data_IF_001738010974
#
_entry.id   IF_001738010974
#
_cell.length_a   1.000
_cell.length_b   1.000
_cell.length_c   1.000
_cell.angle_alpha   90.00
_cell.angle_beta   90.00
_cell.angle_gamma   90.00
#
_symmetry.space_group_name_H-M   'P 1'
#
loop_
_entity.id
_entity.type
_entity.pdbx_description
1 polymer ?
#
# COMPACT_ATOMS: atom_id res chain seq x y z
N UNK A 1 11.81 23.07 10.29
CA UNK A 1 11.17 22.27 9.35
C UNK A 1 9.53 22.15 9.89
N UNK A 2 8.33 22.02 9.03
CA UNK A 2 7.30 21.83 9.32
C UNK A 2 6.89 20.45 9.79
N UNK A 3 5.54 20.32 10.65
CA UNK A 3 5.55 18.96 11.26
C UNK A 3 5.19 18.13 9.71
N UNK A 4 4.30 19.16 8.77
CA UNK A 4 4.15 18.41 7.40
C UNK A 4 5.26 17.75 6.69
N UNK A 5 6.17 18.44 6.41
CA UNK A 5 7.65 17.55 5.69
C UNK A 5 8.22 17.23 6.83
N UNK A 6 8.14 16.86 8.11
CA UNK A 6 8.35 15.64 8.85
C UNK A 6 7.67 14.52 8.74
N UNK A 7 6.10 14.44 8.34
CA UNK A 7 5.46 13.29 7.66
C UNK A 7 5.89 13.46 6.23
N UNK A 8 6.01 13.93 5.52
CA UNK A 8 6.21 13.76 4.39
C UNK A 8 7.74 12.43 3.80
N UNK A 9 8.29 12.66 4.51
CA UNK A 9 9.98 12.17 4.63
C UNK A 9 9.47 10.90 5.90
N UNK A 10 8.76 11.09 6.80
CA UNK A 10 8.27 9.77 7.80
C UNK A 10 7.59 8.91 6.28
N UNK A 11 6.83 9.40 5.65
CA UNK A 11 5.92 8.55 4.87
C UNK A 11 7.04 7.83 3.47
N UNK A 12 7.56 8.75 2.77
CA UNK A 12 8.83 8.14 2.05
C UNK A 12 9.85 6.86 2.47
N UNK A 13 10.59 7.21 4.04
CA UNK A 13 10.78 5.76 4.82
C UNK A 13 10.48 4.68 4.76
N UNK A 14 9.15 5.14 5.26
CA UNK A 14 7.85 3.98 5.69
C UNK A 14 7.36 2.87 4.18
N UNK A 15 7.40 3.83 3.30
CA UNK A 15 7.61 3.07 2.01
C UNK A 15 8.74 2.07 1.64
N UNK A 16 9.82 2.20 2.39
CA UNK A 16 10.87 1.05 1.98
C UNK A 16 10.29 -0.53 2.11
N UNK A 17 10.82 -1.15 1.19
CA UNK A 17 10.07 -2.79 1.62
C UNK A 17 10.71 -3.09 3.25
N UNK A 18 9.81 -3.98 3.68
CA UNK A 18 10.02 -4.64 5.11
C UNK A 18 9.80 -5.97 5.54
N UNK A 19 10.18 -6.76 5.66
CA UNK A 19 9.84 -8.16 6.02
C UNK A 19 8.90 -8.40 7.22
N UNK A 20 8.45 -7.02 7.65
CA UNK A 20 7.61 -7.08 8.93
C UNK A 20 7.04 -5.66 8.71
N UNK A 21 5.82 -6.07 9.56
CA UNK A 21 4.44 -4.57 9.60
C UNK A 21 5.04 -3.84 10.20
N UNK A 22 5.54 -2.63 10.20
CA UNK A 22 6.53 -1.73 10.56
C UNK A 22 5.16 -0.32 10.99
N UNK A 23 4.74 0.60 11.64
CA UNK A 23 4.40 1.84 11.80
C UNK A 23 5.39 2.86 12.58
N UNK A 24 5.10 4.44 12.35
CA UNK A 24 5.87 5.72 12.63
C UNK A 24 4.92 6.56 12.94
N UNK A 25 5.18 7.09 14.20
CA UNK A 25 4.65 7.83 14.86
C UNK A 25 6.20 9.05 15.13
N UNK A 26 5.96 10.75 14.56
CA UNK A 26 6.58 11.47 15.07
C UNK A 26 5.66 12.56 16.61
N UNK A 27 6.70 12.53 17.54
CA UNK A 27 5.90 13.23 18.36
C UNK A 27 7.21 14.25 18.66
N UNK A 28 8.06 14.83 17.64
CA UNK A 28 8.31 15.77 18.10
C UNK A 28 9.70 15.49 18.30
N UNK A 29 9.85 15.73 19.47
CA UNK A 29 11.33 15.12 20.37
C UNK A 29 11.63 14.00 20.37
N UNK A 30 10.96 12.93 19.88
CA UNK A 30 11.19 11.28 19.98
C UNK A 30 10.48 11.31 18.49
N UNK A 31 10.93 10.35 17.50
CA UNK A 31 10.41 8.97 16.92
C UNK A 31 10.16 7.79 17.33
N UNK A 32 8.77 7.40 17.50
CA UNK A 32 8.30 5.86 17.93
C UNK A 32 8.15 5.05 16.34
N UNK A 33 8.93 4.26 16.29
CA UNK A 33 8.53 2.72 16.04
C UNK A 33 8.01 1.78 16.90
N UNK A 34 6.52 0.91 16.20
CA UNK A 34 5.90 -0.45 16.61
C UNK A 34 5.80 -0.99 15.35
N UNK A 35 5.57 -2.13 16.07
CA UNK A 35 5.35 -3.66 15.44
C UNK A 35 4.23 -4.47 16.12
N UNK A 36 3.57 -5.43 15.52
CA UNK A 36 2.78 -6.25 16.12
C UNK A 36 3.91 -7.51 15.68
N UNK A 37 4.82 -7.43 15.47
CA UNK A 37 5.50 -8.66 15.14
C UNK A 37 6.32 -9.17 16.70
N UNK A 38 5.97 -10.36 16.85
CA UNK A 38 6.31 -10.70 18.25
C UNK A 38 7.83 -11.10 18.63
N UNK A 39 8.72 -10.87 17.45
CA UNK A 39 10.44 -11.11 17.45
C UNK A 39 10.79 -9.91 17.23
N UNK A 40 10.14 -8.69 16.64
CA UNK A 40 10.85 -7.35 16.41
C UNK A 40 12.10 -6.97 17.33
N UNK A 41 12.20 -7.13 18.20
CA UNK A 41 13.37 -6.77 18.92
C UNK A 41 14.42 -7.29 19.12
N UNK A 42 14.44 -8.60 18.74
CA UNK A 42 15.75 -9.26 18.09
C UNK A 42 15.90 -9.40 16.69
N UNK A 43 15.37 -9.17 15.81
CA UNK A 43 14.96 -8.32 14.74
C UNK A 43 15.67 -7.05 14.94
N UNK A 44 15.42 -5.62 15.14
CA UNK A 44 16.38 -4.77 15.27
C UNK A 44 17.58 -4.80 16.30
N UNK A 45 18.01 -5.59 17.16
CA UNK A 45 18.94 -5.80 17.80
C UNK A 45 20.41 -6.63 16.16
N UNK A 46 19.51 -7.00 15.63
CA UNK A 46 20.51 -7.98 14.60
C UNK A 46 21.19 -7.07 13.61
N UNK A 47 19.88 -6.10 12.92
CA UNK A 47 20.20 -4.94 12.17
C UNK A 47 21.20 -3.94 12.62
N UNK A 48 20.91 -3.68 13.91
CA UNK A 48 21.92 -2.64 14.91
C UNK A 48 23.18 -3.63 14.99
N UNK A 49 23.76 -4.60 15.35
CA UNK A 49 24.90 -5.25 15.59
C UNK A 49 25.24 -4.97 13.61
N UNK A 50 24.80 -5.42 12.93
CA UNK A 50 25.52 -5.43 11.55
C UNK A 50 25.68 -4.15 10.82
N UNK A 51 25.02 -3.04 11.23
CA UNK A 51 24.83 -1.94 10.65
C UNK A 51 25.97 -0.97 11.25
N UNK A 52 26.21 -1.12 13.02
CA UNK A 52 27.33 -0.55 14.17
C UNK A 52 27.79 -2.36 14.81
N UNK A 53 28.71 -2.23 14.01
CA UNK A 53 29.35 -3.60 14.77
C UNK A 53 29.89 -3.66 16.18
N UNK A 54 30.20 -2.57 16.26
CA UNK A 54 30.75 -2.39 17.68
C UNK A 54 29.92 -1.46 18.94
N UNK A 55 28.53 -1.38 18.83
CA UNK A 55 27.84 -0.65 18.84
C UNK A 55 27.44 -1.05 20.75
N UNK A 56 27.59 0.12 21.56
CA UNK A 56 27.56 -0.44 23.02
C UNK A 56 25.84 -0.44 23.59
N UNK A 57 25.57 -1.76 23.82
CA UNK A 57 24.63 -2.11 24.38
C UNK A 57 23.77 -2.14 25.69
N UNK A 58 23.24 -1.49 26.39
CA UNK A 58 22.82 -0.80 27.71
C UNK A 58 21.71 -2.03 27.83
N UNK A 59 21.23 -3.03 28.36
CA UNK A 59 20.37 -3.59 29.12
C UNK A 59 19.88 -3.20 30.49
N UNK A 60 18.84 -2.58 30.55
CA UNK A 60 18.06 -2.71 32.14
C UNK A 60 16.67 -3.05 32.44
N UNK A 61 16.42 -4.28 32.72
CA UNK A 61 15.39 -4.40 32.48
C UNK A 61 14.23 -4.90 31.08
N UNK A 62 13.35 -4.99 30.65
CA UNK A 62 12.77 -5.06 29.48
C UNK A 62 13.14 -3.57 28.82
N UNK A 63 14.21 -2.99 29.08
CA UNK A 63 14.87 -1.89 27.55
C UNK A 63 16.34 -2.13 27.74
N UNK A 64 16.36 -2.29 26.17
CA UNK A 64 17.64 -2.06 25.88
C UNK A 64 17.96 -0.74 25.12
N UNK A 65 18.92 0.29 25.71
CA UNK A 65 19.67 1.82 25.60
C UNK A 65 20.62 1.29 24.62
N UNK A 66 20.33 1.47 22.89
CA UNK A 66 21.24 1.68 21.95
C UNK A 66 21.97 3.25 22.20
N UNK A 67 23.36 3.64 21.39
CA UNK A 67 23.71 5.11 21.37
C UNK A 67 24.56 4.90 20.31
N UNK A 68 24.02 4.77 18.90
CA UNK A 68 24.45 4.52 17.59
C UNK A 68 26.14 5.92 17.54
N UNK A 69 25.24 7.55 17.75
CA UNK A 69 26.31 8.09 18.05
C UNK A 69 25.78 9.47 18.85
N UNK A 70 26.90 10.28 19.12
CA UNK A 70 26.53 11.67 19.92
C UNK A 70 25.44 12.58 19.71
N UNK A 71 24.25 12.60 20.51
CA UNK A 71 22.63 13.28 20.24
C UNK A 71 21.94 12.56 20.05
N UNK A 72 22.17 11.33 19.66
CA UNK A 72 20.87 10.05 19.41
C UNK A 72 20.96 8.94 20.20
N UNK A 73 19.96 8.22 21.09
CA UNK A 73 19.74 7.55 22.08
C UNK A 73 18.05 6.66 21.29
N UNK A 74 18.74 5.43 20.80
CA UNK A 74 17.61 4.24 20.48
C UNK A 74 16.88 3.71 21.66
N UNK A 75 15.90 3.18 22.40
CA UNK A 75 15.32 2.53 23.37
C UNK A 75 14.50 1.47 22.53
N UNK A 76 14.84 -0.31 22.69
CA UNK A 76 13.84 -0.89 22.08
C UNK A 76 13.19 -1.62 23.69
N UNK A 77 12.12 -2.00 23.58
CA UNK A 77 11.39 -2.35 25.09
C UNK A 77 10.54 -3.80 24.23
N UNK A 78 11.16 -4.64 24.80
CA UNK A 78 10.80 -6.45 24.72
C UNK A 78 9.36 -6.36 25.38
N UNK A 79 8.82 -5.67 26.16
CA UNK A 79 7.31 -6.11 26.58
C UNK A 79 6.21 -5.04 25.63
N UNK A 80 7.02 -3.85 24.87
CA UNK A 80 5.48 -3.62 24.44
C UNK A 80 5.97 -3.08 22.77
N UNK A 81 7.13 -3.84 22.36
CA UNK A 81 7.68 -3.89 21.36
C UNK A 81 8.06 -2.93 20.28
N UNK A 82 8.10 -1.30 21.63
CA UNK A 82 8.22 -0.14 20.79
C UNK A 82 9.91 -0.09 20.56
N UNK A 83 10.25 0.59 19.57
CA UNK A 83 11.51 1.60 19.13
C UNK A 83 11.41 2.54 19.02
N UNK A 84 12.44 3.22 20.17
CA UNK A 84 12.31 4.86 20.41
C UNK A 84 13.23 6.09 20.11
N UNK A 85 13.12 6.37 18.78
CA UNK A 85 14.90 7.36 18.67
C UNK A 85 14.54 8.86 19.14
N UNK A 86 15.10 9.38 20.18
CA UNK A 86 15.28 10.59 20.97
C UNK A 86 16.31 10.89 20.93
N UNK A 87 16.75 12.52 21.25
CA UNK A 87 18.13 13.08 21.24
C UNK A 87 17.59 14.65 20.58
N UNK A 88 18.94 15.50 20.99
CA UNK A 88 19.34 16.44 19.97
C UNK A 88 19.06 16.35 18.30
N UNK A 89 19.87 14.97 17.73
CA UNK A 89 20.10 14.83 16.33
C UNK A 89 18.90 13.98 16.13
N UNK A 90 18.08 13.05 16.45
CA UNK A 90 17.13 12.32 16.45
C UNK A 90 16.87 12.42 15.45
N UNK A 91 16.22 13.34 14.82
CA UNK A 91 15.41 13.62 13.28
C UNK A 91 16.31 13.40 12.29
N UNK A 92 17.62 13.99 11.97
CA UNK A 92 18.36 14.36 10.38
C UNK A 92 18.97 12.88 10.71
N UNK A 93 19.09 12.03 12.00
CA UNK A 93 20.04 10.82 12.25
C UNK A 93 18.85 9.75 11.73
N UNK A 94 17.67 9.59 11.79
CA UNK A 94 16.42 8.95 11.60
C UNK A 94 16.30 9.16 9.88
N UNK A 95 16.20 10.03 9.38
CA UNK A 95 16.12 10.42 7.95
C UNK A 95 17.11 10.21 7.01
N UNK A 96 18.34 10.11 7.96
CA UNK A 96 19.47 9.62 7.18
C UNK A 96 20.23 7.95 7.04
N UNK A 97 19.36 7.28 8.14
CA UNK A 97 20.20 6.18 8.70
C UNK A 97 18.75 5.03 8.35
N UNK A 98 17.74 5.56 8.48
CA UNK A 98 16.48 4.64 8.92
C UNK A 98 16.43 3.80 7.70
N UNK A 99 16.53 4.51 6.35
CA UNK A 99 15.92 3.97 4.99
C UNK A 99 17.38 2.04 5.41
N UNK A 100 18.52 2.85 5.37
CA UNK A 100 19.34 1.65 5.42
C UNK A 100 19.38 0.62 6.36
N UNK A 101 18.78 0.94 7.42
CA UNK A 101 18.33 0.37 8.77
C UNK A 101 17.52 -1.14 7.74
N UNK A 102 16.33 -0.25 7.59
CA UNK A 102 15.48 -1.31 6.73
C UNK A 102 16.35 -1.95 5.60
N UNK A 103 16.60 -1.83 4.66
CA UNK A 103 17.35 -2.52 3.46
C UNK A 103 18.39 -3.53 4.09
N UNK A 104 18.88 -3.54 5.52
CA UNK A 104 19.77 -4.70 6.24
C UNK A 104 18.51 -5.76 6.63
N UNK A 105 17.65 -5.06 6.85
CA UNK A 105 16.40 -6.29 7.93
C UNK A 105 16.11 -6.65 6.62
N UNK A 106 15.70 -6.54 5.60
CA UNK A 106 15.25 -7.02 4.36
C UNK A 106 16.34 -8.20 3.62
N UNK A 107 18.14 -8.21 3.44
CA UNK A 107 18.67 -8.50 3.46
C UNK A 107 18.61 -10.03 4.01
N UNK A 108 18.49 -10.15 5.60
CA UNK A 108 18.36 -11.76 5.64
C UNK A 108 16.91 -12.24 5.87
N UNK A 109 15.74 -11.55 5.17
CA UNK A 109 14.63 -12.21 5.40
C UNK A 109 14.73 -12.68 3.78
N UNK A 110 16.19 -12.99 3.13
CA UNK A 110 15.73 -13.80 1.89
C UNK A 110 16.32 -15.10 2.37
N UNK A 111 17.17 -15.08 3.56
CA UNK A 111 17.89 -16.47 3.97
C UNK A 111 16.65 -17.38 4.73
N UNK A 112 15.44 -16.63 5.60
CA UNK A 112 15.08 -17.00 6.67
C UNK A 112 13.78 -18.44 5.95
N UNK A 113 14.88 -19.74 6.26
CA UNK A 113 13.15 -21.06 6.05
C UNK A 113 11.69 -20.18 6.68
N UNK A 114 10.75 -20.54 5.28
CA UNK A 114 9.16 -20.37 5.80
C UNK A 114 8.87 -21.41 6.51
N UNK A 115 8.83 -21.26 7.40
CA UNK A 115 8.70 -21.89 9.40
C UNK A 115 7.40 -21.17 8.70
N UNK A 116 6.19 -21.71 8.24
CA UNK A 116 4.80 -21.76 8.77
C UNK A 116 3.99 -20.24 9.00
N UNK A 117 3.45 -19.95 7.78
CA UNK A 117 2.25 -19.18 7.87
C UNK A 117 2.33 -18.38 8.55
N UNK A 118 3.20 -17.27 8.77
CA UNK A 118 2.77 -15.93 8.94
C UNK A 118 2.20 -15.29 8.30
N UNK A 119 1.14 -16.06 8.17
CA UNK A 119 0.08 -14.92 7.84
C UNK A 119 0.45 -14.00 8.56
N UNK A 120 0.95 -12.61 8.21
CA UNK A 120 0.75 -11.10 9.03
C UNK A 120 -0.55 -11.07 9.15
N UNK A 121 -1.27 -11.65 10.18
CA UNK A 121 -2.89 -10.43 10.83
C UNK A 121 -2.69 -9.19 10.12
N UNK A 122 -2.12 -8.48 9.37
CA UNK A 122 -2.08 -7.00 9.34
C UNK A 122 -3.88 -6.81 8.94
N UNK A 123 -4.05 -5.87 9.86
CA UNK A 123 -5.66 -5.43 10.14
C UNK A 123 -6.22 -4.99 9.08
N UNK A 124 -5.06 -4.59 7.96
CA UNK A 124 -5.45 -3.94 6.76
C UNK A 124 -6.14 -5.13 5.93
N UNK A 125 -5.36 -6.50 5.85
CA UNK A 125 -5.69 -7.97 4.89
C UNK A 125 -6.84 -8.43 4.98
N UNK A 126 -7.32 -8.42 6.77
CA UNK A 126 -8.41 -9.07 7.88
C UNK A 126 -9.55 -7.53 7.40
N UNK A 127 -9.29 -6.50 7.05
CA UNK A 127 -10.19 -5.01 6.28
C UNK A 127 -10.43 -5.16 5.27
N UNK A 128 -10.00 -5.92 4.18
CA UNK A 128 -10.27 -6.20 2.96
C UNK A 128 -10.51 -7.60 2.17
N UNK A 129 -10.86 -8.25 3.36
CA UNK A 129 -11.07 -9.45 3.34
C UNK A 129 -10.40 -10.40 2.46
N UNK A 130 -9.34 -10.09 2.19
CA UNK A 130 -8.52 -11.52 1.35
C UNK A 130 -8.25 -12.46 1.46
N UNK A 131 -8.30 -12.78 2.89
CA UNK A 131 -7.81 -14.16 3.54
C UNK A 131 -9.12 -15.28 3.70
N UNK A 132 -10.53 -14.54 2.87
CA UNK A 132 -11.80 -15.25 3.43
C UNK A 132 -11.89 -16.19 1.79
N UNK A 133 -11.74 -15.75 1.18
CA UNK A 133 -11.79 -15.97 -0.24
C UNK A 133 -10.34 -16.66 -1.16
N UNK A 134 -9.88 -17.74 -0.44
CA UNK A 134 -8.67 -18.65 -1.41
C UNK A 134 -8.82 -18.86 -2.65
N UNK A 135 -10.24 -18.69 -3.43
CA UNK A 135 -9.68 -18.50 -4.54
C UNK A 135 -8.83 -17.94 -5.70
N UNK A 136 -8.07 -18.37 -6.64
CA UNK A 136 -6.90 -17.59 -7.20
C UNK A 136 -7.51 -16.74 -7.89
N UNK A 137 -6.53 -15.62 -8.56
CA UNK A 137 -7.29 -14.64 -9.26
C UNK A 137 -7.52 -15.98 -10.75
N UNK A 138 -6.82 -16.81 -10.75
CA UNK A 138 -7.12 -17.41 -12.11
C UNK A 138 -8.40 -18.04 -12.08
N UNK A 139 -8.43 -18.61 -10.83
CA UNK A 139 -10.27 -19.18 -10.61
C UNK A 139 -11.14 -17.71 -10.64
N UNK A 140 -11.02 -16.97 -10.77
CA UNK A 140 -11.93 -16.06 -11.09
C UNK A 140 -11.63 -15.64 -12.72
N UNK A 141 -11.00 -15.66 -13.32
CA UNK A 141 -10.55 -15.03 -14.34
C UNK A 141 -10.98 -16.36 -15.20
N UNK A 142 -11.38 -17.72 -15.22
CA UNK A 142 -11.46 -18.73 -16.07
C UNK A 142 -13.06 -18.65 -16.03
N UNK A 143 -13.47 -18.30 -14.91
CA UNK A 143 -15.28 -17.79 -14.90
C UNK A 143 -15.72 -17.06 -16.02
N UNK A 144 -14.86 -16.16 -16.93
CA UNK A 144 -15.31 -15.37 -17.97
C UNK A 144 -15.12 -15.69 -18.94
N UNK A 145 -16.06 -15.76 -19.57
CA UNK A 145 -16.80 -16.26 -20.93
C UNK A 145 -15.20 -15.70 -21.66
N UNK A 146 -14.70 -16.50 -22.72
CA UNK A 146 -14.07 -16.24 -24.02
C UNK A 146 -14.50 -14.96 -25.18
N UNK A 147 -13.94 -14.25 -25.14
CA UNK A 147 -14.27 -13.29 -25.36
C UNK A 147 -15.28 -11.97 -24.67
N UNK A 148 -15.46 -12.34 -23.26
CA UNK A 148 -16.26 -11.53 -22.51
C UNK A 148 -17.93 -11.93 -22.16
N UNK A 149 -17.98 -11.43 -21.00
CA UNK A 149 -19.66 -12.02 -20.74
C UNK A 149 -20.23 -11.37 -19.47
N UNK A 150 -21.92 -11.30 -19.09
CA UNK A 150 -22.32 -10.80 -18.56
C UNK A 150 -21.91 -10.97 -16.93
N UNK A 151 -21.64 -10.37 -15.90
CA UNK A 151 -21.18 -10.88 -14.75
C UNK A 151 -22.21 -10.23 -13.32
N UNK A 152 -22.32 -11.18 -12.57
CA UNK A 152 -23.26 -10.42 -11.04
C UNK A 152 -21.99 -9.33 -10.60
N UNK A 153 -22.67 -8.36 -9.80
CA UNK A 153 -22.21 -7.29 -8.98
C UNK A 153 -21.06 -8.03 -8.31
N UNK A 154 -21.24 -8.52 -7.61
CA UNK A 154 -20.54 -9.43 -6.35
C UNK A 154 -19.17 -9.80 -7.22
N UNK A 155 -19.37 -10.76 -8.16
CA UNK A 155 -18.33 -11.17 -8.63
C UNK A 155 -17.63 -10.16 -9.01
N UNK A 156 -17.93 -9.04 -9.81
CA UNK A 156 -16.77 -8.41 -10.23
C UNK A 156 -16.02 -7.52 -9.45
N UNK A 157 -16.36 -6.80 -7.89
CA UNK A 157 -16.02 -6.63 -7.18
C UNK A 157 -14.92 -7.39 -6.88
N UNK A 158 -15.18 -8.78 -6.31
CA UNK A 158 -13.61 -9.34 -6.75
C UNK A 158 -12.95 -9.91 -7.16
N UNK A 159 -13.40 -9.79 -8.38
CA UNK A 159 -11.89 -9.94 -9.33
C UNK A 159 -11.69 -8.71 -9.13
N UNK A 160 -12.00 -7.27 -9.34
CA UNK A 160 -11.41 -5.78 -8.98
C UNK A 160 -10.19 -6.01 -8.02
N UNK A 161 -10.45 -6.48 -6.53
CA UNK A 161 -10.00 -6.50 -5.65
C UNK A 161 -9.27 -7.36 -5.92
N UNK A 162 -8.80 -8.34 -6.35
CA UNK A 162 -7.77 -9.92 -6.45
C UNK A 162 -6.95 -9.60 -7.47
N UNK A 163 -7.21 -8.80 -9.05
CA UNK A 163 -6.57 -8.21 -9.60
C UNK A 163 -5.65 -7.09 -9.50
N UNK A 164 -6.10 -6.23 -8.28
CA UNK A 164 -5.47 -5.01 -8.24
C UNK A 164 -4.35 -5.47 -7.07
N UNK A 165 -5.02 -6.33 -6.01
CA UNK A 165 -4.07 -7.01 -5.37
C UNK A 165 -2.62 -7.60 -5.77
N UNK A 166 -3.22 -8.56 -6.78
CA UNK A 166 -1.94 -9.71 -7.25
C UNK A 166 -1.15 -8.44 -8.20
N UNK A 167 -1.78 -7.55 -8.72
CA UNK A 167 -0.74 -6.57 -9.96
C UNK A 167 0.29 -5.63 -8.89
N UNK A 168 -0.25 -5.38 -7.68
CA UNK A 168 0.06 -4.44 -6.92
C UNK A 168 1.33 -5.45 -6.29
N UNK A 169 0.95 -6.71 -5.69
CA UNK A 169 1.76 -7.92 -5.65
C UNK A 169 3.42 -8.43 -6.01
N UNK A 170 2.50 -8.18 -7.30
CA UNK A 170 4.02 -7.75 -8.04
C UNK A 170 4.90 -6.74 -8.65
N UNK A 171 4.24 -6.23 -8.20
CA UNK A 171 5.35 -4.57 -8.68
C UNK A 171 4.79 -3.80 -9.70
N UNK A 172 3.77 -4.04 -10.64
CA UNK A 172 3.08 -3.58 -11.87
C UNK A 172 2.69 -2.09 -11.92
N UNK A 173 3.01 -1.43 -12.95
CA UNK A 173 2.60 -0.25 -13.10
C UNK A 173 0.55 -0.38 -13.95
N UNK A 174 -0.09 -0.32 -12.62
CA UNK A 174 -1.64 -0.20 -12.66
C UNK A 174 -2.32 1.39 -13.19
N UNK A 175 -2.85 0.79 -13.75
CA UNK A 175 -3.54 1.95 -14.29
C UNK A 175 -5.57 1.75 -13.99
N UNK A 176 -5.89 2.33 -13.08
CA UNK A 176 -7.65 2.29 -12.95
C UNK A 176 -8.26 3.28 -13.52
N UNK A 177 -9.05 3.23 -14.54
CA UNK A 177 -9.95 4.20 -15.54
C UNK A 177 -11.04 3.84 -15.14
N UNK A 178 -11.79 5.11 -14.79
CA UNK A 178 -13.29 4.53 -13.99
C UNK A 178 -14.37 5.90 -14.01
N UNK A 179 -14.49 6.52 -15.11
CA UNK A 179 -15.69 7.38 -15.07
C UNK A 179 -16.69 7.92 -13.79
N UNK A 180 -16.36 7.41 -13.02
CA UNK A 180 -17.20 7.10 -11.84
C UNK A 180 -16.33 6.17 -10.02
N UNK A 181 -16.21 7.16 -9.18
CA UNK A 181 -15.55 6.36 -8.51
C UNK A 181 -15.71 7.12 -6.98
N UNK A 182 -16.58 6.13 -5.66
CA UNK A 182 -17.12 6.80 -4.67
C UNK A 182 -15.72 6.84 -3.45
N UNK A 183 -16.34 7.00 -2.45
CA UNK A 183 -14.72 7.41 -1.01
C UNK A 183 -14.80 5.74 -0.42
N UNK A 184 -15.89 4.93 -0.72
CA UNK A 184 -15.65 3.49 -0.37
C UNK A 184 -14.70 2.80 -1.46
N UNK A 185 -15.08 2.75 -2.52
CA UNK A 185 -13.72 2.20 -3.64
C UNK A 185 -12.80 2.89 -3.60
N UNK A 186 -12.43 4.59 -3.37
CA UNK A 186 -11.32 5.07 -3.42
C UNK A 186 -10.39 4.39 -2.05
N UNK A 187 -11.31 4.28 -0.72
CA UNK A 187 -10.21 3.55 0.54
C UNK A 187 -9.95 2.60 -0.03
N UNK A 188 -11.19 1.25 -0.70
CA UNK A 188 -10.06 0.02 -0.94
C UNK A 188 -8.92 0.54 -1.87
N UNK A 189 -8.48 0.74 -2.91
CA UNK A 189 -7.74 1.15 -3.65
C UNK A 189 -6.40 1.54 -2.73
N UNK A 190 -6.60 2.55 -1.65
CA UNK A 190 -5.95 3.02 -0.86
C UNK A 190 -5.34 2.19 0.01
N UNK A 191 -6.18 0.97 0.48
CA UNK A 191 -5.78 0.31 1.28
C UNK A 191 -4.64 -0.96 0.58
N UNK A 192 -5.66 -1.52 -0.27
CA UNK A 192 -4.65 -2.50 -1.38
C UNK A 192 -3.29 -1.51 -1.78
N UNK A 193 -2.98 -0.54 -1.98
CA UNK A 193 -1.67 0.25 -2.26
C UNK A 193 -1.48 0.19 -0.64
N UNK A 194 -1.42 0.00 0.70
CA UNK A 194 -0.60 -0.08 1.76
C UNK A 194 -0.34 -1.78 2.09
N UNK A 195 -1.36 -2.35 1.49
CA UNK A 195 -0.86 -3.69 2.22
C UNK A 195 0.34 -3.96 0.83
N UNK A 196 0.13 -4.02 -0.13
CA UNK A 196 1.60 -4.02 -1.08
C UNK A 196 2.49 -3.23 -1.06
N UNK A 197 3.03 -2.54 0.16
CA UNK A 197 3.80 -2.01 0.51
C UNK A 197 5.28 -1.82 0.23
N UNK A 198 5.85 -1.85 -0.59
CA UNK A 198 7.59 -2.11 -0.94
C UNK A 198 7.64 -3.07 -2.72
N UNK A 199 7.03 -3.64 -2.81
CA UNK A 199 6.62 -4.10 -4.32
C UNK A 199 7.07 -3.42 -5.58
N UNK A 200 7.49 -2.21 -5.39
CA UNK A 200 7.90 -1.47 -6.52
C UNK A 200 6.79 -1.02 -7.31
N UNK A 201 5.32 -1.30 -7.05
CA UNK A 201 4.25 -0.55 -7.81
C UNK A 201 3.93 0.73 -8.25
N UNK A 202 3.24 0.77 -9.33
CA UNK A 202 3.03 2.49 -9.27
C UNK A 202 1.11 2.58 -9.78
N UNK A 203 0.52 3.44 -9.31
CA UNK A 203 -1.06 3.68 -9.23
C UNK A 203 -0.92 4.98 -10.53
N UNK A 204 -2.07 5.12 -11.55
CA UNK A 204 -2.42 5.69 -12.33
C UNK A 204 -3.77 5.80 -11.38
N UNK A 205 -4.76 6.56 -11.66
CA UNK A 205 -6.59 6.74 -11.31
C UNK A 205 -6.66 8.00 -12.27
N UNK A 206 -7.27 7.74 -13.43
CA UNK A 206 -7.93 8.44 -14.03
C UNK A 206 -9.26 8.37 -14.04
N UNK A 207 -9.67 9.44 -13.78
CA UNK A 207 -11.33 10.11 -12.88
C UNK A 207 -11.64 11.38 -13.46
N UNK A 208 -12.92 11.71 -14.50
CA UNK A 208 -13.29 13.12 -14.49
C UNK A 208 -13.12 13.74 -12.92
N UNK A 209 -12.82 15.49 -13.24
CA UNK A 209 -12.72 16.42 -12.31
C UNK A 209 -13.80 16.13 -11.32
N UNK A 210 -15.19 16.24 -11.70
CA UNK A 210 -16.46 16.11 -11.51
C UNK A 210 -17.16 14.84 -11.75
N UNK A 211 -17.96 14.10 -11.28
CA UNK A 211 -18.97 13.20 -11.46
C UNK A 211 -20.35 13.29 -10.32
N UNK A 212 -21.72 12.97 -11.21
CA UNK A 212 -23.02 13.11 -10.33
C UNK A 212 -22.73 14.48 -9.74
N UNK A 213 -22.17 15.40 -10.29
CA UNK A 213 -22.33 16.77 -9.62
C UNK A 213 -21.41 17.26 -8.31
N UNK A 214 -20.46 15.85 -7.87
CA UNK A 214 -19.69 15.76 -6.91
C UNK A 214 -18.21 16.36 -7.19
N UNK A 215 -17.60 17.12 -7.20
CA UNK A 215 -16.13 17.41 -7.64
C UNK A 215 -15.33 16.32 -6.86
N UNK A 216 -13.86 15.95 -6.93
CA UNK A 216 -13.31 14.47 -6.68
C UNK A 216 -12.80 15.04 -5.67
N UNK A 217 -12.35 15.78 -5.36
CA UNK A 217 -11.46 16.86 -4.21
C UNK A 217 -12.51 16.41 -2.76
N UNK A 218 -13.70 16.68 -3.15
CA UNK A 218 -14.66 16.07 -1.84
C UNK A 218 -14.73 15.02 -1.58
N UNK A 219 -14.67 14.27 -2.76
CA UNK A 219 -14.33 12.45 -2.92
C UNK A 219 -13.13 12.13 -1.84
N UNK A 220 -12.33 12.62 -2.35
CA UNK A 220 -10.57 12.40 -1.51
C UNK A 220 -10.71 12.92 -0.35
N UNK A 221 -11.50 14.01 0.29
CA UNK A 221 -11.66 14.46 1.49
C UNK A 221 -12.39 13.52 2.49
N UNK A 222 -13.81 13.12 1.97
CA UNK A 222 -14.50 12.08 2.12
C UNK A 222 -13.62 10.41 2.56
N UNK A 223 -12.50 10.36 1.70
CA UNK A 223 -11.90 9.05 1.96
C UNK A 223 -10.73 9.26 2.58
N UNK A 224 -10.31 10.09 2.52
CA UNK A 224 -8.66 10.68 3.55
C UNK A 224 -9.47 10.45 5.28
N UNK A 225 -11.13 11.10 5.30
CA UNK A 225 -11.58 11.18 6.51
C UNK A 225 -12.11 9.80 6.99
N UNK A 226 -12.51 8.76 6.12
CA UNK A 226 -12.71 7.43 6.49
C UNK A 226 -11.37 6.71 7.11
N UNK A 227 -10.65 6.85 6.50
CA UNK A 227 -9.08 6.16 6.61
C UNK A 227 -9.23 7.01 8.12
N UNK A 228 -8.89 7.80 8.47
CA UNK A 228 -8.44 8.09 10.10
C UNK A 228 -9.51 7.57 11.37
N UNK A 229 -10.76 6.89 10.57
CA UNK A 229 -12.00 6.99 11.55
C UNK A 229 -11.92 5.56 11.46
N UNK A 230 -11.31 4.59 10.37
CA UNK A 230 -11.66 3.35 10.79
C UNK A 230 -10.75 2.39 11.67
N UNK A 231 -11.36 2.15 12.35
CA UNK A 231 -10.44 1.20 13.69
C UNK A 231 -9.97 -0.11 13.30
N UNK A 232 -9.43 -0.40 14.02
CA UNK A 232 -9.12 -1.94 14.08
C UNK A 232 -9.78 -2.83 14.81
N UNK A 233 -9.71 -4.18 14.83
CA UNK A 233 -10.39 -4.81 16.30
C UNK A 233 -9.99 -4.73 17.47
N UNK A 234 -8.60 -3.92 17.99
CA UNK A 234 -8.23 -4.11 19.10
C UNK A 234 -8.49 -2.10 19.25
N UNK A 235 -9.59 -1.21 18.77
CA UNK A 235 -9.99 0.12 18.80
C UNK A 235 -8.43 0.94 18.41
N UNK A 236 -7.55 0.15 17.81
CA UNK A 236 -6.72 1.44 17.35
C UNK A 236 -6.72 1.57 16.10
N UNK A 237 -6.49 3.14 15.92
CA UNK A 237 -6.68 3.41 14.13
C UNK A 237 -5.87 2.07 13.01
N UNK A 238 -6.78 2.23 12.25
CA UNK A 238 -5.83 1.04 11.32
C UNK A 238 -5.09 1.34 10.55
N UNK A 239 -5.26 2.85 10.05
CA UNK A 239 -4.18 3.49 8.85
C UNK A 239 -3.44 4.72 9.93
N UNK A 240 -2.40 4.83 9.65
CA UNK A 240 -1.35 5.83 10.69
C UNK A 240 -1.70 7.24 9.44
N UNK A 241 -1.37 8.17 10.03
CA UNK A 241 -1.23 9.28 9.56
C UNK A 241 -0.15 9.29 8.69
N UNK A 242 0.89 8.64 8.97
CA UNK A 242 2.26 8.14 7.90
C UNK A 242 1.50 7.20 6.83
N UNK A 243 1.29 6.25 6.71
CA UNK A 243 0.65 5.12 5.73
C UNK A 243 -0.49 5.85 5.05
N UNK A 244 -1.38 6.84 5.65
CA UNK A 244 -1.96 7.77 4.51
C UNK A 244 -1.34 8.90 3.56
N UNK A 245 -0.27 9.93 4.28
CA UNK A 245 0.57 10.42 3.60
C UNK A 245 1.29 9.31 2.17
N UNK A 246 1.85 8.40 2.65
CA UNK A 246 2.76 7.52 1.53
C UNK A 246 1.29 7.80 0.53
N UNK A 247 0.07 6.97 0.46
CA UNK A 247 -0.80 6.58 -0.13
C UNK A 247 -0.85 7.97 -1.33
N UNK A 248 -0.70 9.28 -0.75
CA UNK A 248 -1.02 10.51 -1.20
C UNK A 248 -0.19 11.02 -1.65
N UNK A 249 1.40 10.26 -2.16
CA UNK A 249 2.44 10.85 -2.75
C UNK A 249 2.59 9.60 -4.10
N UNK A 250 2.22 8.30 -3.44
CA UNK A 250 2.53 7.26 -4.50
C UNK A 250 0.79 7.41 -5.82
N UNK A 251 -0.63 7.88 -5.17
CA UNK A 251 -1.34 7.76 -6.01
C UNK A 251 -1.11 8.95 -7.26
N UNK A 252 -1.07 8.49 -8.17
CA UNK A 252 -0.91 9.47 -9.51
C UNK A 252 -2.68 9.49 -10.08
N UNK A 253 -3.21 11.14 -9.20
CA UNK A 253 -4.60 11.33 -10.15
C UNK A 253 -4.58 12.42 -11.53
N UNK A 254 -5.13 11.65 -12.67
CA UNK A 254 -5.20 12.59 -13.19
C UNK A 254 -6.82 12.33 -13.98
N UNK A 255 -7.38 13.59 -14.43
CA UNK A 255 -8.50 14.07 -14.68
C UNK A 255 -8.73 14.87 -16.01
N UNK A 256 -9.73 13.84 -17.02
CA UNK A 256 -10.00 13.47 -18.26
C UNK A 256 -11.64 13.20 -18.31
N UNK A 257 -12.60 13.95 -19.07
CA UNK A 257 -13.81 13.54 -19.17
C UNK A 257 -13.97 12.58 -20.50
N UNK A 258 -14.07 11.14 -19.96
CA UNK A 258 -13.95 10.09 -20.84
C UNK A 258 -15.54 9.02 -20.48
N UNK A 259 -15.91 7.72 -21.36
CA UNK A 259 -16.81 7.12 -20.59
C UNK A 259 -16.47 5.88 -20.83
N UNK A 260 -15.26 5.29 -21.08
CA UNK A 260 -14.85 3.87 -21.28
C UNK A 260 -14.29 3.77 -19.64
N UNK A 261 -14.26 2.47 -19.29
CA UNK A 261 -13.92 1.71 -17.66
C UNK A 261 -13.66 0.65 -17.91
N UNK A 262 -11.91 0.64 -17.55
CA UNK A 262 -11.09 -0.42 -17.38
C UNK A 262 -10.39 -0.57 -16.00
N UNK A 263 -9.45 -1.48 -15.87
CA UNK A 263 -8.36 -1.44 -15.34
C UNK A 263 -7.26 -2.54 -15.89
N UNK A 264 -5.87 -1.85 -16.02
CA UNK A 264 -4.80 -2.43 -16.52
C UNK A 264 -3.55 -2.62 -15.78
N UNK A 265 -2.69 -2.83 -15.68
CA UNK A 265 -1.44 -3.60 -15.62
C UNK A 265 -0.54 -3.90 -16.73
N UNK A 266 0.36 -3.28 -16.06
CA UNK A 266 1.88 -3.43 -17.10
C UNK A 266 3.09 -3.81 -16.49
N UNK A 267 3.52 -4.80 -16.77
CA UNK A 267 4.93 -5.33 -15.81
C UNK A 267 5.95 -6.21 -17.44
N UNK A 268 7.34 -6.40 -17.13
CA UNK A 268 8.09 -6.93 -18.24
C UNK A 268 7.46 -7.47 -19.83
N UNK A 269 6.93 -6.80 -19.82
CA UNK A 269 6.65 -6.06 -21.91
C UNK A 269 5.40 -6.94 -21.55
N UNK A 270 4.72 -7.29 -20.91
CA UNK A 270 3.34 -7.84 -20.39
C UNK A 270 2.56 -6.65 -19.79
N UNK A 271 0.96 -7.10 -20.81
CA UNK A 271 0.31 -6.04 -20.44
C UNK A 271 -0.95 -6.82 -20.24
N UNK A 272 -2.25 -6.61 -19.24
CA UNK A 272 -3.11 -7.13 -18.67
C UNK A 272 -4.49 -6.09 -18.58
N UNK A 273 -5.46 -6.50 -19.02
CA UNK A 273 -6.29 -5.08 -19.10
C UNK A 273 -7.97 -6.16 -18.61
N UNK A 274 -8.65 -5.52 -17.79
CA UNK A 274 -9.81 -6.54 -17.53
C UNK A 274 -10.69 -4.94 -17.91
N UNK A 275 -11.35 -5.04 -18.96
CA UNK A 275 -12.70 -3.85 -19.79
C UNK A 275 -14.06 -3.99 -18.86
N UNK A 276 -14.71 -3.58 -18.50
CA UNK A 276 -15.90 -3.42 -17.85
C UNK A 276 -16.71 -2.65 -18.01
N UNK A 277 -17.89 -2.80 -17.91
CA UNK A 277 -19.08 -1.89 -17.93
C UNK A 277 -19.45 -1.33 -16.47
N UNK A 278 -19.40 -2.15 -15.50
CA UNK A 278 -19.05 -1.25 -14.18
C UNK A 278 -18.07 -0.95 -13.92
N UNK A 279 -18.30 0.54 -13.83
CA UNK A 279 -17.67 2.01 -12.87
C UNK A 279 -16.65 1.73 -11.27
N UNK A 280 -16.03 1.94 -10.94
CA UNK A 280 -15.67 1.59 -10.06
C UNK A 280 -16.45 2.70 -8.32
N UNK A 281 -17.70 2.13 -8.24
CA UNK A 281 -19.17 2.99 -7.84
C UNK A 281 -19.95 2.39 -6.88
N UNK A 282 -20.56 2.76 -6.06
CA UNK A 282 -22.05 1.94 -5.27
C UNK A 282 -23.12 1.71 -6.27
N UNK A 283 -23.25 2.30 -7.35
CA UNK A 283 -24.32 1.94 -8.15
C UNK A 283 -24.27 0.52 -8.97
N UNK A 284 -23.19 -0.07 -9.26
CA UNK A 284 -23.06 -1.43 -9.96
C UNK A 284 -22.51 -2.11 -8.94
N UNK A 285 -22.14 -2.02 -7.83
CA UNK A 285 -21.58 -3.09 -6.71
C UNK A 285 -22.55 -3.30 -5.43
N UNK A 286 -24.11 -2.57 -5.05
CA UNK A 286 -24.51 -2.68 -4.70
C UNK A 286 -26.28 -2.69 -4.59
N UNK A 287 -26.51 -2.46 -6.21
CA UNK A 287 -27.37 -2.65 -6.85
C UNK A 287 -27.42 -4.27 -7.47
N UNK A 288 -28.32 -5.14 -7.87
CA UNK A 288 -28.15 -6.13 -8.55
C UNK A 288 -28.05 -6.15 -10.19
N UNK A 289 -27.17 -5.10 -10.49
CA UNK A 289 -26.84 -4.05 -11.54
C UNK A 289 -25.70 -6.07 -12.31
N UNK A 290 -25.64 -6.15 -13.39
CA UNK A 290 -25.32 -7.04 -14.34
C UNK A 290 -24.43 -6.47 -15.65
N UNK A 291 -22.99 -6.38 -15.89
CA UNK A 291 -22.23 -5.47 -15.89
C UNK A 291 -21.48 -6.59 -17.05
N UNK A 292 -20.98 -5.83 -18.18
CA UNK A 292 -20.36 -6.63 -19.18
C UNK A 292 -18.84 -6.78 -18.94
N UNK A 293 -17.82 -8.02 -18.61
CA UNK A 293 -16.64 -8.20 -18.12
C UNK A 293 -15.89 -8.79 -19.43
N UNK A 294 -14.76 -8.57 -19.69
CA UNK A 294 -13.72 -8.84 -20.76
C UNK A 294 -12.29 -8.65 -19.96
N UNK A 295 -11.23 -9.70 -19.84
CA UNK A 295 -10.31 -9.77 -19.73
C UNK A 295 -9.75 -10.19 -20.73
N UNK A 296 -8.39 -9.56 -21.07
CA UNK A 296 -7.35 -9.75 -22.39
C UNK A 296 -5.78 -9.61 -21.66
N UNK A 297 -4.82 -10.38 -21.98
CA UNK A 297 -3.43 -10.57 -21.89
C UNK A 297 -3.04 -9.90 -23.46
N UNK A 298 -2.55 -8.43 -23.63
CA UNK A 298 -1.96 -7.95 -24.51
C UNK A 298 -0.46 -7.77 -24.57
N UNK A 299 -0.02 -7.43 -25.76
CA UNK A 299 1.49 -7.07 -25.72
C UNK A 299 1.54 -5.32 -25.06
N UNK A 300 2.51 -4.89 -24.61
CA UNK A 300 2.95 -3.98 -24.13
C UNK A 300 2.54 -2.43 -24.82
N UNK A 301 3.20 -2.93 -26.07
CA UNK A 301 2.64 -1.81 -27.16
C UNK A 301 0.99 -2.02 -27.67
N UNK A 302 0.48 -3.32 -27.83
CA UNK A 302 -1.16 -3.00 -27.82
C UNK A 302 -1.82 -2.50 -26.66
N UNK A 303 -1.49 -2.38 -25.48
CA UNK A 303 -1.89 -1.79 -24.34
C UNK A 303 -1.77 -0.35 -23.92
N UNK A 304 -0.55 0.41 -24.55
CA UNK A 304 0.06 1.23 -24.71
C UNK A 304 -0.60 2.15 -25.96
N UNK A 305 -0.93 1.65 -27.30
CA UNK A 305 -1.47 2.36 -27.81
C UNK A 305 -2.94 1.91 -28.14
N UNK A 306 -3.80 0.95 -27.80
CA UNK A 306 -5.41 0.91 -27.86
C UNK A 306 -5.98 1.82 -26.68
N UNK A 307 -5.16 1.48 -25.35
CA UNK A 307 -6.16 1.97 -24.22
C UNK A 307 -5.50 2.95 -23.49
N UNK A 308 -3.79 3.40 -23.09
CA UNK A 308 -2.97 4.15 -22.59
C UNK A 308 -3.01 5.44 -23.59
N UNK A 309 -2.72 5.76 -24.40
CA UNK A 309 -2.40 6.69 -25.50
C UNK A 309 -3.75 7.59 -25.68
N UNK A 310 -4.78 6.63 -26.27
CA UNK A 310 -6.28 7.36 -26.01
C UNK A 310 -6.59 8.60 -25.47
N UNK A 311 -6.02 7.96 -23.89
CA UNK A 311 -6.52 8.74 -22.48
C UNK A 311 -5.05 9.74 -22.41
N UNK A 312 -4.18 9.98 -23.11
CA UNK A 312 -2.95 10.34 -22.70
C UNK A 312 -2.34 10.00 -21.86
N UNK A 313 -2.59 8.63 -21.24
CA UNK A 313 -1.97 8.19 -19.95
C UNK A 313 -0.72 7.63 -20.37
N UNK A 314 0.69 7.86 -19.89
CA UNK A 314 1.43 7.34 -19.98
C UNK A 314 2.63 7.48 -20.87
N UNK A 315 2.92 8.68 -21.15
CA UNK A 315 3.77 9.59 -22.41
C UNK A 315 5.24 9.38 -21.42
N UNK A 316 5.33 9.12 -20.35
CA UNK A 316 6.41 8.89 -19.45
C UNK A 316 6.60 7.23 -19.17
N UNK A 317 5.43 6.45 -19.24
CA UNK A 317 5.76 5.10 -18.49
C UNK A 317 6.09 3.94 -18.98
N UNK A 318 6.44 3.85 -20.37
CA UNK A 318 7.07 3.10 -21.77
C UNK A 318 8.54 3.60 -22.11
#
# INVERSE_FOLDING_TARGET
MSKKDRRRMLAQIWGTPTSHDIDLVDEGNQIVVFSNYRGIISWWMEIFKTFYPNIKCREKGDTIKIKPTVGVTIKLNKTTHLLKVSGKDHWPWFVDTFGALLDIGNGDAVELPGDGISISENSVTRFLQLDKDDEEVQDLLDRIPEGGGIMHHEFIMRLWKSLLDDWFGVGASVFVVTPRIDSERLFILMLLMIHNKGTGFNVTLMTPAKQDGERFDKIMEKTKRRIKEVKSAHDSKLVSEVKLEWVMLQLNVQHEDFSTNFIAAYKDGEGEVLTTTAHFHKAHFHHQQKDNVSYSRLSAHDLRKNYLLPLNIGNNVF
#
